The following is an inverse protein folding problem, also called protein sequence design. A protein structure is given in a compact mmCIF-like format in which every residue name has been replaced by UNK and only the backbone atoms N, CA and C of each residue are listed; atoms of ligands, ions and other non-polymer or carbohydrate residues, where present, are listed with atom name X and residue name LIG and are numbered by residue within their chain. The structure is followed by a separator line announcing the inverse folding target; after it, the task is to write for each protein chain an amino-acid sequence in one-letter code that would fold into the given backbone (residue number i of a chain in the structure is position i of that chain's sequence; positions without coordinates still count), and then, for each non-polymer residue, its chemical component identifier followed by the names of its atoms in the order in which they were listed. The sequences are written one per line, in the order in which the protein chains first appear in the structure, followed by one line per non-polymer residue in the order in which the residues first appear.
data_IF_094610630095
#
_entry.id   IF_094610630095
#
_cell.length_a   1.000
_cell.length_b   1.000
_cell.length_c   1.000
_cell.angle_alpha   90.00
_cell.angle_beta   90.00
_cell.angle_gamma   90.00
#
_symmetry.space_group_name_H-M   'P 1'
#
loop_
_entity.id
_entity.type
_entity.pdbx_description
1 polymer ?
#
# COMPACT_ATOMS: atom_id res chain seq x y z
N UNK A 1 -28.08 9.45 43.08
CA UNK A 1 -27.17 8.51 43.64
C UNK A 1 -25.43 9.09 42.43
N UNK A 2 -24.96 10.17 42.52
CA UNK A 2 -23.70 10.43 41.72
C UNK A 2 -22.70 9.69 42.14
N UNK A 3 -21.43 9.70 41.36
CA UNK A 3 -20.13 8.43 41.08
C UNK A 3 -19.36 8.84 41.75
N UNK A 4 -18.71 8.18 42.55
CA UNK A 4 -17.89 8.27 43.56
C UNK A 4 -16.33 9.08 43.48
N UNK A 5 -16.22 9.20 41.91
CA UNK A 5 -15.08 9.80 41.46
C UNK A 5 -15.36 11.06 40.80
N UNK A 6 -15.57 12.27 41.03
CA UNK A 6 -15.71 13.53 40.29
C UNK A 6 -14.50 14.00 38.85
N UNK A 7 -15.30 13.71 38.03
CA UNK A 7 -14.26 14.03 36.81
C UNK A 7 -13.92 12.39 36.15
N UNK A 8 -14.27 11.45 36.20
CA UNK A 8 -13.97 10.21 35.64
C UNK A 8 -15.76 10.26 34.27
N UNK A 9 -16.59 11.13 34.69
CA UNK A 9 -17.29 11.23 33.60
C UNK A 9 -16.90 12.32 32.30
N UNK A 10 -17.30 11.66 31.10
CA UNK A 10 -16.52 12.20 30.08
C UNK A 10 -17.54 13.64 29.72
N UNK A 11 -16.94 14.60 28.98
CA UNK A 11 -17.69 15.91 29.08
C UNK A 11 -19.19 15.31 28.63
N UNK A 12 -20.29 16.39 28.34
CA UNK A 12 -21.36 16.44 27.51
C UNK A 12 -21.02 16.56 26.49
N UNK A 13 -21.85 15.70 25.33
CA UNK A 13 -21.29 15.54 23.72
C UNK A 13 -20.94 16.89 23.33
N UNK A 14 -21.57 18.06 23.30
CA UNK A 14 -21.37 19.46 23.42
C UNK A 14 -20.05 20.30 24.20
N UNK A 15 -19.83 19.82 24.96
CA UNK A 15 -18.14 20.12 25.26
C UNK A 15 -16.97 18.95 25.10
N UNK A 16 -17.82 17.96 24.16
CA UNK A 16 -16.25 16.89 23.41
C UNK A 16 -15.42 17.39 22.51
N UNK A 17 -14.37 17.33 22.01
CA UNK A 17 -13.23 18.02 21.30
C UNK A 17 -13.59 17.08 19.56
N UNK A 18 -14.05 17.75 18.88
CA UNK A 18 -14.43 17.48 17.62
C UNK A 18 -13.72 15.76 16.94
N UNK A 19 -12.54 15.41 17.49
CA UNK A 19 -11.89 14.31 17.36
C UNK A 19 -12.43 13.11 18.32
N UNK A 20 -13.02 13.32 19.18
CA UNK A 20 -14.11 12.09 19.81
C UNK A 20 -15.48 12.04 19.23
N UNK A 21 -16.01 13.22 18.29
CA UNK A 21 -17.23 12.97 17.64
C UNK A 21 -17.65 13.09 16.31
N UNK A 22 -17.06 13.01 15.28
CA UNK A 22 -17.03 13.27 14.40
C UNK A 22 -15.75 13.35 12.80
N UNK A 23 -15.00 13.76 13.68
CA UNK A 23 -13.59 13.86 12.84
C UNK A 23 -13.37 12.16 12.33
N UNK A 24 -12.97 12.57 10.81
CA UNK A 24 -12.16 11.57 9.89
C UNK A 24 -11.25 11.02 10.69
N UNK A 25 -10.50 9.81 11.36
CA UNK A 25 -9.29 9.39 11.93
C UNK A 25 -8.11 10.04 11.74
N UNK A 26 -7.94 10.56 9.91
CA UNK A 26 -7.29 11.79 9.92
C UNK A 26 -7.40 12.94 9.94
N UNK A 27 -8.16 13.67 10.05
CA UNK A 27 -8.58 15.24 10.43
C UNK A 27 -7.57 15.29 11.58
N UNK A 28 -6.05 16.21 11.52
CA UNK A 28 -5.09 16.70 12.20
C UNK A 28 -4.13 15.84 12.24
N UNK A 29 -4.00 15.12 11.21
CA UNK A 29 -2.73 14.13 11.30
C UNK A 29 -1.99 14.42 10.09
N UNK A 30 -2.53 14.85 9.30
CA UNK A 30 -1.60 15.16 8.21
C UNK A 30 -1.20 16.67 7.98
N UNK A 31 -0.27 16.85 8.96
CA UNK A 31 0.36 17.57 9.21
C UNK A 31 1.25 18.52 8.31
N UNK A 32 1.24 18.36 6.98
CA UNK A 32 1.53 18.95 6.25
C UNK A 32 1.10 18.46 4.65
N UNK A 33 0.46 19.47 3.48
CA UNK A 33 0.35 19.12 2.66
C UNK A 33 1.40 19.03 1.86
N UNK A 34 2.23 19.51 1.84
CA UNK A 34 3.97 18.76 1.26
C UNK A 34 4.60 17.73 1.44
N UNK A 35 3.63 16.73 2.40
CA UNK A 35 4.08 15.42 2.63
C UNK A 35 3.12 14.21 1.61
N UNK A 36 2.40 15.02 0.77
CA UNK A 36 1.93 14.18 -0.44
C UNK A 36 2.61 13.83 -1.16
N UNK A 37 3.03 12.98 -1.65
CA UNK A 37 3.77 12.42 -2.39
C UNK A 37 3.66 13.42 -4.00
N UNK A 38 4.28 13.62 -4.67
CA UNK A 38 4.06 14.09 -5.87
C UNK A 38 2.99 13.46 -6.72
N UNK A 39 1.85 14.12 -7.36
CA UNK A 39 0.50 13.74 -8.20
C UNK A 39 1.67 12.19 -9.54
N UNK A 40 2.64 12.36 -9.19
CA UNK A 40 3.90 11.43 -10.81
C UNK A 40 4.22 10.44 -9.65
N UNK A 41 4.70 10.62 -8.14
CA UNK A 41 5.55 9.25 -7.76
C UNK A 41 4.88 8.30 -8.20
N UNK A 42 3.70 8.06 -8.13
CA UNK A 42 2.87 6.19 -8.07
C UNK A 42 3.47 5.67 -9.67
N UNK A 43 3.16 6.97 -10.14
CA UNK A 43 3.23 6.47 -11.76
C UNK A 43 5.09 6.93 -12.30
N UNK A 44 5.82 7.07 -11.13
CA UNK A 44 7.29 7.01 -11.61
C UNK A 44 7.76 5.85 -11.45
N UNK A 45 7.21 5.39 -9.97
CA UNK A 45 7.67 4.04 -9.59
C UNK A 45 7.07 3.10 -10.00
N UNK A 46 5.82 3.05 -10.55
CA UNK A 46 5.33 1.85 -12.03
C UNK A 46 6.20 1.68 -12.93
N UNK A 47 6.86 3.00 -13.56
CA UNK A 47 7.75 2.66 -14.73
C UNK A 47 9.05 2.29 -14.88
N UNK A 48 9.46 2.82 -13.51
CA UNK A 48 10.64 2.21 -13.07
C UNK A 48 10.60 0.43 -13.01
N UNK A 49 9.63 0.19 -12.09
CA UNK A 49 9.30 -1.40 -11.70
C UNK A 49 9.28 -2.17 -13.07
N UNK A 50 8.19 -1.56 -14.16
CA UNK A 50 8.10 -2.04 -15.14
C UNK A 50 9.57 -2.26 -15.94
N UNK A 51 10.28 -1.24 -16.00
CA UNK A 51 11.70 -1.02 -16.68
C UNK A 51 12.71 -2.33 -16.04
N UNK A 52 12.68 -2.46 -14.76
CA UNK A 52 13.89 -2.98 -14.01
C UNK A 52 13.17 -4.35 -13.29
N UNK A 53 12.16 -3.99 -12.81
CA UNK A 53 11.72 -5.27 -11.57
C UNK A 53 10.89 -6.16 -11.76
N UNK A 54 10.69 -6.28 -13.45
CA UNK A 54 10.39 -7.81 -13.76
C UNK A 54 11.26 -8.52 -14.34
N UNK A 55 12.21 -8.94 -13.89
CA UNK A 55 13.33 -10.17 -14.77
C UNK A 55 12.20 -11.26 -14.92
N UNK A 56 12.69 -11.96 -16.05
CA UNK A 56 11.77 -13.06 -15.87
C UNK A 56 12.12 -14.10 -14.84
N UNK A 57 11.06 -15.18 -15.07
CA UNK A 57 11.26 -16.08 -13.87
C UNK A 57 12.30 -16.80 -14.29
N UNK A 58 12.98 -17.65 -13.09
CA UNK A 58 13.89 -18.66 -13.41
C UNK A 58 13.77 -19.74 -14.55
N UNK A 59 14.30 -20.00 -15.50
CA UNK A 59 14.42 -21.00 -16.02
C UNK A 59 14.13 -22.28 -15.47
N UNK A 60 13.30 -22.97 -15.93
CA UNK A 60 12.83 -24.91 -15.50
C UNK A 60 14.23 -25.60 -16.07
N UNK A 61 15.01 -26.46 -15.22
CA UNK A 61 15.74 -27.63 -15.42
C UNK A 61 15.46 -28.27 -16.73
N UNK A 62 13.98 -28.43 -16.37
CA UNK A 62 13.85 -29.44 -17.78
C UNK A 62 13.51 -29.05 -18.92
N UNK A 63 13.20 -27.45 -19.28
CA UNK A 63 12.44 -26.75 -20.29
C UNK A 63 13.67 -26.95 -21.52
N UNK A 64 14.34 -27.00 -21.41
CA UNK A 64 15.80 -27.02 -22.47
C UNK A 64 15.67 -28.33 -22.90
N UNK A 65 15.94 -29.22 -21.73
CA UNK A 65 15.67 -30.82 -22.15
C UNK A 65 14.21 -31.18 -23.14
N UNK A 66 13.19 -30.30 -22.87
CA UNK A 66 11.94 -30.97 -23.07
C UNK A 66 12.00 -29.78 -25.38
N UNK A 67 12.17 -28.71 -24.97
CA UNK A 67 12.79 -28.14 -26.08
C UNK A 67 13.43 -29.04 -27.20
N UNK A 68 14.63 -29.32 -26.75
CA UNK A 68 15.13 -30.05 -27.41
C UNK A 68 14.79 -31.68 -27.95
N UNK A 69 13.71 -32.21 -27.12
CA UNK A 69 12.93 -33.37 -28.04
C UNK A 69 11.68 -33.37 -29.37
N UNK A 70 11.80 -31.46 -29.05
CA UNK A 70 10.67 -31.36 -30.73
C UNK A 70 10.95 -30.13 -31.73
N UNK A 71 12.52 -29.95 -30.99
CA UNK A 71 13.26 -29.68 -32.31
C UNK A 71 13.46 -30.27 -33.48
N UNK A 72 12.56 -30.37 -34.19
CA UNK A 72 12.86 -30.60 -35.77
C UNK A 72 14.03 -30.47 -36.09
N UNK A 73 15.10 -31.85 -36.63
CA UNK A 73 16.34 -31.15 -37.20
C UNK A 73 16.14 -30.52 -38.98
N UNK A 74 17.31 -30.07 -38.73
CA UNK A 74 17.30 -29.82 -40.00
C UNK A 74 17.77 -30.78 -41.16
N UNK A 75 16.52 -30.94 -42.10
CA UNK A 75 15.95 -31.88 -43.08
C UNK A 75 16.70 -31.65 -43.76
N UNK A 76 17.42 -32.84 -44.52
CA UNK A 76 17.85 -32.55 -46.12
C UNK A 76 16.41 -32.87 -46.78
#
# INVERSE_FOLDING_TARGET
MSAPYPGRQSPSPERQSGAQQSDPPASGKIGNPSVRPESDFGQNESDQHKAHGLQSNPEHPLEKVEAAKFRKGTGN
#
